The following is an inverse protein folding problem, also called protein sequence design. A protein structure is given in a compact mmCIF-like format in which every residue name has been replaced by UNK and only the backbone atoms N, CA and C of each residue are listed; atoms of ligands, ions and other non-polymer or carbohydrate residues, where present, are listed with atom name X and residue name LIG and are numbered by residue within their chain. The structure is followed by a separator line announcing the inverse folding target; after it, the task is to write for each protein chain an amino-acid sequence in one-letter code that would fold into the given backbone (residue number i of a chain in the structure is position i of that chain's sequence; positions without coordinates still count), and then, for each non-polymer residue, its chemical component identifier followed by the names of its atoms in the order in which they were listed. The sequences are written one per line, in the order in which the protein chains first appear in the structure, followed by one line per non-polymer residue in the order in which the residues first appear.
data_IF_869172540375
#
_entry.id   IF_869172540375
#
_cell.length_a   1.000
_cell.length_b   1.000
_cell.length_c   1.000
_cell.angle_alpha   90.00
_cell.angle_beta   90.00
_cell.angle_gamma   90.00
#
_symmetry.space_group_name_H-M   'P 1'
#
loop_
_entity.id
_entity.type
_entity.pdbx_description
1 polymer ?
#
# COMPACT_ATOMS: atom_id res chain seq x y z
N UNK A 1 9.61 -0.26 -5.71
CA UNK A 1 10.02 0.60 -6.64
C UNK A 1 9.00 0.48 -8.13
N UNK A 2 8.69 1.27 -8.40
CA UNK A 2 8.21 1.41 -9.82
C UNK A 2 9.52 1.42 -10.58
N UNK A 3 9.59 0.67 -11.97
CA UNK A 3 10.58 1.23 -12.85
C UNK A 3 10.42 2.39 -13.74
N UNK A 4 9.04 3.26 -13.39
CA UNK A 4 9.00 4.37 -14.40
C UNK A 4 8.35 5.82 -13.16
N UNK A 5 8.62 6.92 -13.12
CA UNK A 5 7.34 8.02 -12.62
C UNK A 5 6.14 7.77 -12.38
N UNK A 6 5.27 7.36 -11.18
CA UNK A 6 3.99 7.33 -11.08
C UNK A 6 3.01 8.89 -10.82
N UNK A 7 2.10 8.86 -11.31
CA UNK A 7 1.68 10.19 -10.91
C UNK A 7 0.65 9.65 -9.82
N UNK A 8 1.44 11.21 -8.67
CA UNK A 8 1.12 10.92 -7.40
C UNK A 8 -0.46 10.84 -6.97
N UNK A 9 -1.23 11.55 -7.55
CA UNK A 9 -2.66 11.41 -7.66
C UNK A 9 -3.46 10.40 -7.68
N UNK A 10 -3.00 9.24 -8.17
CA UNK A 10 -3.51 7.92 -8.95
C UNK A 10 -2.82 7.36 -7.42
N UNK A 11 -2.34 7.25 -6.56
CA UNK A 11 -2.18 6.87 -5.17
C UNK A 11 -3.21 7.53 -4.04
N UNK A 12 -3.78 6.17 -3.97
CA UNK A 12 -4.89 6.87 -3.05
C UNK A 12 -5.63 5.51 -2.63
N UNK A 13 -6.09 5.30 -0.73
CA UNK A 13 -6.72 4.26 -0.41
C UNK A 13 -7.24 2.80 -1.43
N UNK A 14 -7.77 3.16 -2.77
CA UNK A 14 -8.27 1.89 -3.74
C UNK A 14 -7.31 1.56 -4.25
N UNK A 15 -6.05 2.07 -4.70
CA UNK A 15 -5.21 1.83 -5.79
C UNK A 15 -3.43 1.40 -5.21
N UNK A 16 -3.15 2.28 -3.90
CA UNK A 16 -1.68 1.67 -3.29
C UNK A 16 -2.33 1.81 -1.89
N UNK A 17 -2.75 0.60 -1.11
CA UNK A 17 -3.25 0.25 0.30
C UNK A 17 -2.32 -0.45 1.44
N UNK A 18 -2.84 -0.23 2.37
CA UNK A 18 -1.73 -0.88 3.56
C UNK A 18 -3.44 -1.62 4.70
N UNK A 19 -3.62 -2.48 5.16
CA UNK A 19 -5.05 -2.81 5.88
C UNK A 19 -4.93 -4.09 6.55
N UNK A 20 -5.30 -4.19 8.07
CA UNK A 20 -4.65 -5.54 8.66
C UNK A 20 -5.87 -6.43 8.12
N UNK A 21 -5.25 -8.23 8.47
CA UNK A 21 -5.95 -9.20 7.70
C UNK A 21 -5.53 -10.20 8.67
N UNK A 22 -5.90 -11.13 9.08
CA UNK A 22 -5.98 -12.34 9.41
C UNK A 22 -5.12 -13.23 8.88
N UNK A 23 -4.51 -14.85 9.59
CA UNK A 23 -3.77 -15.45 8.82
C UNK A 23 -4.02 -15.98 7.82
N UNK A 24 -5.20 -16.30 7.38
CA UNK A 24 -5.51 -16.70 6.17
C UNK A 24 -5.75 -14.91 4.82
N UNK A 25 -4.88 -14.34 5.57
CA UNK A 25 -4.87 -12.87 4.68
C UNK A 25 -6.23 -12.46 4.78
N UNK A 26 -7.42 -12.56 4.80
CA UNK A 26 -8.55 -12.38 4.97
C UNK A 26 -8.91 -10.58 5.77
N UNK A 27 -9.39 -9.47 5.49
CA UNK A 27 -9.32 -8.19 5.70
C UNK A 27 -10.14 -8.36 7.00
N UNK A 28 -9.52 -7.55 7.49
CA UNK A 28 -10.27 -7.43 9.17
C UNK A 28 -11.06 -5.80 9.43
N UNK A 29 -10.27 -4.99 8.36
CA UNK A 29 -10.61 -3.57 8.55
C UNK A 29 -10.44 -3.24 7.07
N UNK A 30 -10.94 -2.18 7.23
CA UNK A 30 -10.71 -1.20 5.73
C UNK A 30 -9.48 -0.71 5.83
N UNK A 31 -8.98 -0.53 4.22
CA UNK A 31 -7.54 0.54 4.09
C UNK A 31 -7.40 1.48 5.40
N UNK A 32 -6.02 1.37 5.57
CA UNK A 32 -5.94 2.71 6.70
C UNK A 32 -5.60 4.15 6.08
N UNK A 33 -5.91 4.93 6.53
CA UNK A 33 -5.66 6.47 6.39
C UNK A 33 -4.35 6.93 6.21
N UNK A 34 -3.59 7.65 5.74
CA UNK A 34 -2.41 7.97 5.59
C UNK A 34 -2.06 8.88 4.30
N UNK A 35 -0.33 9.41 4.39
CA UNK A 35 -0.13 10.32 3.27
C UNK A 35 0.76 9.20 1.96
N UNK A 36 0.15 9.87 1.21
CA UNK A 36 1.30 9.22 0.28
C UNK A 36 2.68 9.91 0.08
N UNK A 37 4.03 9.63 -0.35
CA UNK A 37 4.99 10.24 -0.83
C UNK A 37 5.52 9.98 -2.32
N UNK A 38 6.31 10.03 -2.92
CA UNK A 38 7.95 9.87 -3.54
C UNK A 38 8.42 10.60 -4.14
N UNK A 39 9.50 9.95 -4.59
CA UNK A 39 10.54 10.14 -5.73
C UNK A 39 11.49 8.90 -6.29
N UNK A 40 11.60 9.41 -7.32
CA UNK A 40 12.64 8.83 -8.20
C UNK A 40 11.83 7.14 -8.91
N UNK A 41 11.05 7.17 -8.66
CA UNK A 41 9.79 5.52 -8.85
C UNK A 41 10.30 5.11 -7.47
N UNK A 42 10.37 5.67 -6.26
CA UNK A 42 10.15 5.02 -5.01
C UNK A 42 9.28 6.19 -4.24
N UNK A 43 7.78 5.35 -4.09
CA UNK A 43 6.38 5.80 -3.55
C UNK A 43 6.40 5.18 -2.00
N UNK A 44 5.58 5.87 -0.96
CA UNK A 44 5.83 5.46 0.12
C UNK A 44 4.09 5.70 0.41
N UNK A 45 3.69 4.70 1.41
CA UNK A 45 2.54 5.36 2.63
C UNK A 45 2.49 5.46 3.72
N UNK A 46 2.27 6.49 4.83
CA UNK A 46 2.77 6.56 6.29
C UNK A 46 0.77 6.51 6.47
N UNK A 47 1.17 5.69 7.30
CA UNK A 47 -0.32 5.59 8.03
C UNK A 47 -0.41 7.04 9.08
N UNK A 48 -1.77 7.33 9.46
CA UNK A 48 -1.80 8.65 10.25
C UNK A 48 -1.86 8.33 11.41
N UNK A 49 -1.49 6.88 11.83
CA UNK A 49 -1.36 7.05 13.14
C UNK A 49 -1.02 5.37 12.97
N UNK A 50 0.19 5.60 14.15
CA UNK A 50 0.47 3.84 14.23
C UNK A 50 0.23 2.70 13.95
N UNK A 51 0.96 1.58 13.92
CA UNK A 51 0.56 0.47 13.34
C UNK A 51 0.92 -0.29 14.92
N UNK A 52 -0.71 -0.74 14.59
CA UNK A 52 -1.01 -1.55 16.15
C UNK A 52 0.14 -2.82 15.77
N UNK A 53 0.92 -2.78 17.15
CA UNK A 53 1.56 -3.96 17.59
C UNK A 53 1.42 -5.28 17.12
N UNK A 54 1.85 -6.68 16.80
CA UNK A 54 1.66 -8.03 16.83
C UNK A 54 0.55 -8.12 16.01
N UNK A 55 0.02 -7.31 15.15
CA UNK A 55 -0.81 -7.06 13.73
C UNK A 55 -0.22 -7.11 12.92
N UNK A 56 -0.88 -8.52 11.85
CA UNK A 56 -0.58 -8.69 10.56
C UNK A 56 -1.29 -7.55 9.49
N UNK A 57 -0.61 -7.44 8.45
CA UNK A 57 -0.99 -6.31 7.84
C UNK A 57 -0.87 -6.95 6.14
N UNK A 58 -1.52 -6.43 4.75
CA UNK A 58 -1.36 -6.09 3.55
C UNK A 58 -0.76 -5.32 2.98
N UNK A 59 0.07 -5.22 2.18
CA UNK A 59 0.02 -3.60 0.79
C UNK A 59 -0.25 -4.16 -0.17
N UNK A 60 -1.04 -3.80 -0.54
CA UNK A 60 -1.54 -4.03 -1.96
C UNK A 60 -1.87 -3.07 -3.01
N UNK A 61 -1.25 -3.28 -4.37
CA UNK A 61 -1.45 -2.54 -5.46
C UNK A 61 -2.04 -3.36 -6.48
N UNK A 62 -3.46 -2.94 -6.68
CA UNK A 62 -4.37 -3.92 -7.91
C UNK A 62 -3.62 -3.25 -8.82
N UNK A 63 -3.65 -4.47 -9.77
CA UNK A 63 -4.11 -4.42 -11.46
C UNK A 63 -4.86 -3.36 -11.41
N UNK A 64 -3.98 -2.46 -12.32
CA UNK A 64 -5.09 -0.67 -13.26
C UNK A 64 -4.82 0.30 -12.22
N UNK A 65 -4.41 -0.04 -10.75
CA UNK A 65 -4.59 1.03 -9.76
C UNK A 65 -3.97 2.46 -9.51
N UNK A 66 -2.37 2.08 -9.90
CA UNK A 66 -1.52 3.17 -9.93
C UNK A 66 -1.16 3.14 -11.49
N UNK A 67 -0.77 4.47 -12.12
CA UNK A 67 -0.58 5.18 -13.38
C UNK A 67 1.05 5.60 -13.27
N UNK A 68 1.41 5.54 -14.24
CA UNK A 68 2.52 6.75 -15.09
C UNK A 68 2.21 7.66 -14.99
N UNK A 69 3.22 8.72 -15.53
CA UNK A 69 2.78 9.90 -15.96
C UNK A 69 2.46 9.65 -17.79
N UNK A 70 2.57 8.80 -18.20
CA UNK A 70 1.81 9.19 -19.22
C UNK A 70 0.52 8.52 -19.71
N UNK A 71 0.31 7.59 -18.25
CA UNK A 71 -1.30 6.98 -18.22
C UNK A 71 -1.09 5.83 -18.46
N UNK A 72 -0.31 5.58 -18.21
CA UNK A 72 0.12 3.89 -18.31
C UNK A 72 -0.41 2.98 -16.65
N UNK A 73 -1.09 2.09 -16.96
CA UNK A 73 -1.51 1.32 -15.61
C UNK A 73 -0.47 0.54 -14.83
N UNK A 74 -0.65 -0.03 -13.88
CA UNK A 74 -0.04 -1.11 -13.26
C UNK A 74 -0.81 -2.43 -14.02
N UNK A 75 -0.03 -3.37 -14.39
CA UNK A 75 -0.76 -4.47 -15.38
C UNK A 75 -0.88 -5.56 -14.49
N UNK A 76 -0.15 -6.02 -13.38
CA UNK A 76 0.03 -7.36 -12.24
C UNK A 76 0.00 -6.54 -10.95
N UNK A 77 -1.24 -7.02 -10.18
CA UNK A 77 -1.32 -6.85 -8.69
C UNK A 77 -0.21 -7.05 -7.99
N UNK A 78 0.41 -6.47 -7.29
CA UNK A 78 1.57 -6.47 -6.15
C UNK A 78 0.53 -6.46 -4.94
N UNK A 79 0.98 -7.80 -4.02
CA UNK A 79 0.80 -8.34 -2.82
C UNK A 79 2.09 -8.22 -1.66
N UNK A 80 1.90 -7.86 -0.94
CA UNK A 80 2.93 -8.16 0.22
C UNK A 80 2.89 -8.22 1.53
N UNK A 81 3.10 -9.36 2.78
CA UNK A 81 2.57 -9.34 3.98
C UNK A 81 3.11 -9.02 5.01
N UNK A 82 3.26 -8.53 6.09
CA UNK A 82 4.04 -8.21 6.97
C UNK A 82 3.22 -8.32 8.44
N UNK A 83 4.19 -8.43 9.71
CA UNK A 83 3.63 -8.58 10.73
C UNK A 83 4.54 -7.24 11.75
N UNK A 84 3.75 -6.43 12.08
CA UNK A 84 4.68 -5.69 13.38
C UNK A 84 4.98 -6.53 14.60
N UNK A 85 5.98 -5.87 15.53
CA UNK A 85 6.75 -6.25 16.49
C UNK A 85 5.41 -6.53 17.62
N UNK A 86 5.69 -7.34 18.36
CA UNK A 86 4.80 -7.36 19.79
C UNK A 86 5.35 -6.47 21.22
N UNK A 87 4.67 -5.90 21.67
CA UNK A 87 5.53 -5.03 22.95
C UNK A 87 5.71 -6.01 23.72
N UNK A 88 7.16 -5.22 23.90
CA UNK A 88 7.81 -6.51 25.24
C UNK A 88 7.87 -5.21 26.69
#
# INVERSE_FOLDING_TARGET
AFDEHVELETLHPGSFYVRPVDDEDRPLAPPLTGHYSGQEGLYNFAPDAPLRPGTRYEVVVPAGGVRDWSGNPTTTAFRSTFVTARCE
#
